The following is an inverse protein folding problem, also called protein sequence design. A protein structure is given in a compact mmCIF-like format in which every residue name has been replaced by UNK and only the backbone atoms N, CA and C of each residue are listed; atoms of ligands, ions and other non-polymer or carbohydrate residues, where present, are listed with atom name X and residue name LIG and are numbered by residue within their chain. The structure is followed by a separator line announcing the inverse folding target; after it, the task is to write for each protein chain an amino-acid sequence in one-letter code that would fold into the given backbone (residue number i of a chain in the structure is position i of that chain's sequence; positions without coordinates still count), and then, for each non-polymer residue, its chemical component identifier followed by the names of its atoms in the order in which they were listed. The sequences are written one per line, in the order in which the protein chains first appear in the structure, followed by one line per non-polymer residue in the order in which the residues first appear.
data_IF_087723157106
#
_entry.id   IF_087723157106
#
_cell.length_a   1.000
_cell.length_b   1.000
_cell.length_c   1.000
_cell.angle_alpha   90.00
_cell.angle_beta   90.00
_cell.angle_gamma   90.00
#
_symmetry.space_group_name_H-M   'P 1'
#
loop_
_entity.id
_entity.type
_entity.pdbx_description
1 polymer ?
#
# COMPACT_ATOMS: atom_id res chain seq x y z
N UNK A 1 8.99 3.33 -4.64
CA UNK A 1 7.55 3.86 -5.06
C UNK A 1 7.62 5.21 -5.86
N UNK A 2 7.70 5.44 -6.86
CA UNK A 2 8.29 6.13 -7.56
C UNK A 2 7.10 7.64 -8.18
N UNK A 3 6.23 7.60 -7.50
CA UNK A 3 4.63 7.71 -8.85
C UNK A 3 3.93 8.64 -7.43
N UNK A 4 4.46 8.62 -6.09
CA UNK A 4 3.73 8.81 -4.63
C UNK A 4 2.57 7.92 -4.63
N UNK A 5 2.53 6.58 -4.98
CA UNK A 5 1.79 5.28 -4.56
C UNK A 5 2.28 4.81 -3.03
N UNK A 6 1.27 5.19 -1.91
CA UNK A 6 1.81 4.82 -0.49
C UNK A 6 1.63 2.75 -0.70
N UNK A 7 1.52 2.18 -1.45
CA UNK A 7 1.97 0.92 -1.25
C UNK A 7 1.78 0.15 -2.80
N UNK A 8 2.72 -0.97 -3.68
CA UNK A 8 2.66 -1.42 -4.52
C UNK A 8 3.04 -2.99 -4.08
N UNK A 9 2.26 -3.75 -4.58
CA UNK A 9 2.90 -5.29 -4.62
C UNK A 9 3.38 -5.51 -6.00
N UNK A 10 4.13 -5.75 -6.54
CA UNK A 10 5.34 -5.83 -7.43
C UNK A 10 5.69 -7.46 -7.03
N UNK A 11 5.20 -8.41 -7.84
CA UNK A 11 5.74 -9.95 -7.68
C UNK A 11 5.23 -10.72 -9.04
N UNK A 12 6.25 -11.79 -9.87
CA UNK A 12 5.55 -12.37 -10.14
C UNK A 12 4.15 -13.23 -10.45
N UNK A 13 3.86 -13.59 -9.26
CA UNK A 13 3.02 -14.03 -9.00
C UNK A 13 1.50 -13.06 -8.40
N UNK A 14 2.05 -11.72 -7.59
CA UNK A 14 1.35 -11.00 -7.67
C UNK A 14 -0.07 -11.20 -8.39
N UNK A 15 -1.54 -11.02 -8.14
CA UNK A 15 -2.87 -11.01 -8.94
C UNK A 15 -3.62 -9.62 -7.80
N UNK A 16 -4.79 -9.05 -8.47
CA UNK A 16 -5.50 -8.08 -7.92
C UNK A 16 -5.45 -8.67 -6.66
N UNK A 17 -6.59 -9.89 -6.17
CA UNK A 17 -6.91 -10.01 -5.47
C UNK A 17 -5.58 -10.44 -4.01
N UNK A 18 -4.45 -11.10 -4.40
CA UNK A 18 -3.41 -11.62 -3.59
C UNK A 18 -3.06 -10.14 -2.84
N UNK A 19 -2.97 -10.93 -1.41
CA UNK A 19 -2.73 -10.14 -0.32
C UNK A 19 -3.50 -8.72 -0.31
N UNK A 20 -4.48 -8.26 -1.02
CA UNK A 20 -5.81 -7.53 -1.10
C UNK A 20 -5.86 -6.82 0.70
N UNK A 21 -6.23 -7.79 1.41
CA UNK A 21 -6.91 -7.39 2.90
C UNK A 21 -5.43 -7.12 3.51
N UNK A 22 -4.14 -7.64 3.32
CA UNK A 22 -2.84 -6.75 3.90
C UNK A 22 -2.58 -5.80 3.61
N UNK A 23 -2.80 -5.62 2.02
CA UNK A 23 -1.94 -4.48 1.23
C UNK A 23 -2.72 -3.47 1.79
N UNK A 24 -4.11 -3.14 1.93
CA UNK A 24 -5.42 -1.86 2.22
C UNK A 24 -4.68 -1.86 3.96
N UNK A 25 -4.56 -2.91 5.09
CA UNK A 25 -4.54 -2.42 6.48
C UNK A 25 -2.67 -1.49 6.01
N UNK A 26 -1.91 -2.30 5.51
CA UNK A 26 -0.42 -1.16 5.19
C UNK A 26 -0.73 -0.04 4.46
N UNK A 27 -2.18 0.08 3.70
CA UNK A 27 -2.24 1.32 2.89
C UNK A 27 -2.50 2.40 4.17
N UNK A 28 -3.78 2.05 4.88
CA UNK A 28 -4.58 2.66 5.59
C UNK A 28 -3.80 3.44 6.56
N UNK A 29 -2.64 2.37 7.06
CA UNK A 29 -1.84 2.99 8.18
C UNK A 29 -0.94 4.30 7.95
N UNK A 30 -0.13 3.99 6.62
CA UNK A 30 0.67 4.81 5.55
C UNK A 30 -0.51 6.20 5.35
N UNK A 31 -1.54 6.04 5.23
CA UNK A 31 -2.10 7.29 4.81
C UNK A 31 -2.32 7.53 5.99
N UNK A 32 -2.74 7.36 7.47
CA UNK A 32 -2.77 8.08 8.73
C UNK A 32 -1.20 8.95 9.05
N UNK A 33 -0.27 8.18 8.74
CA UNK A 33 1.03 8.52 9.29
C UNK A 33 1.28 10.04 8.46
N UNK A 34 1.08 9.36 7.46
CA UNK A 34 0.92 11.02 6.19
C UNK A 34 0.71 12.00 6.71
N UNK A 35 -0.76 11.68 6.98
CA UNK A 35 -1.77 12.79 7.76
C UNK A 35 -1.45 13.39 9.31
N UNK A 36 -0.53 12.74 9.59
CA UNK A 36 -0.15 13.03 11.04
C UNK A 36 1.16 14.02 11.24
N UNK A 37 2.02 14.18 9.68
CA UNK A 37 3.19 14.34 9.17
C UNK A 37 2.83 16.31 8.89
N UNK A 38 1.73 16.01 8.25
CA UNK A 38 1.31 17.46 7.60
C UNK A 38 0.73 18.46 8.58
#
# INVERSE_FOLDING_TARGET
YGKGFLMVSATPLTRSSYHAGDDFARLRDARVAKLAKA
#
